data_IF_168371361197
#
_entry.id   IF_168371361197
#
_cell.length_a   1.000
_cell.length_b   1.000
_cell.length_c   1.000
_cell.angle_alpha   90.00
_cell.angle_beta   90.00
_cell.angle_gamma   90.00
#
_symmetry.space_group_name_H-M   'P 1'
#
loop_
_entity.id
_entity.type
_entity.pdbx_description
1 polymer ?
#
# COMPACT_ATOMS: atom_id res chain seq x y z
N UNK A 1 14.68 -18.16 -24.54
CA UNK A 1 14.94 -16.99 -24.94
C UNK A 1 13.53 -16.00 -25.79
N UNK A 2 12.31 -16.65 -26.23
CA UNK A 2 11.26 -16.48 -26.54
C UNK A 2 10.22 -16.61 -25.74
N UNK A 3 10.07 -17.17 -24.37
CA UNK A 3 9.63 -17.16 -23.51
C UNK A 3 9.12 -15.51 -22.45
N UNK A 4 10.99 -15.23 -22.21
CA UNK A 4 11.37 -14.24 -21.74
C UNK A 4 11.06 -12.89 -22.11
N UNK A 5 11.33 -12.84 -23.83
CA UNK A 5 10.85 -11.68 -24.37
C UNK A 5 8.89 -11.30 -24.04
N UNK A 6 8.45 -12.56 -24.07
CA UNK A 6 6.83 -12.38 -23.71
C UNK A 6 6.46 -11.90 -22.38
N UNK A 7 7.39 -12.44 -21.09
CA UNK A 7 7.24 -11.78 -19.85
C UNK A 7 7.29 -10.29 -20.09
N UNK A 8 8.83 -9.80 -20.76
CA UNK A 8 8.90 -8.26 -19.94
C UNK A 8 8.04 -8.05 -20.97
N UNK A 9 7.23 -7.89 -22.13
CA UNK A 9 6.21 -7.27 -22.85
C UNK A 9 5.17 -7.03 -22.25
N UNK A 10 4.52 -8.26 -21.70
CA UNK A 10 3.38 -8.07 -20.70
C UNK A 10 3.81 -7.19 -19.41
N UNK A 11 4.86 -7.51 -18.76
CA UNK A 11 4.61 -6.24 -17.60
C UNK A 11 5.26 -4.99 -18.45
N UNK A 12 5.90 -4.98 -19.58
CA UNK A 12 5.95 -3.44 -19.77
C UNK A 12 4.55 -3.21 -20.27
N UNK A 13 3.52 -3.38 -20.64
CA UNK A 13 2.37 -3.12 -21.02
C UNK A 13 1.48 -2.78 -19.36
N UNK A 14 1.57 -3.90 -18.42
CA UNK A 14 0.91 -3.53 -17.57
C UNK A 14 1.69 -2.22 -16.84
N UNK A 15 2.94 -2.51 -16.80
CA UNK A 15 3.51 -1.42 -16.10
C UNK A 15 3.05 0.33 -16.47
N UNK A 16 3.25 0.13 -18.19
CA UNK A 16 2.71 1.47 -18.72
C UNK A 16 1.25 1.50 -18.34
N UNK A 17 0.61 0.89 -17.98
CA UNK A 17 -0.84 1.99 -17.12
C UNK A 17 -0.67 2.45 -16.24
N UNK A 18 -0.07 2.19 -15.21
CA UNK A 18 0.37 2.01 -13.51
C UNK A 18 0.17 3.90 -13.87
N UNK A 19 1.25 4.60 -14.90
CA UNK A 19 1.55 6.36 -14.73
C UNK A 19 0.01 7.11 -15.72
N UNK A 20 -1.22 6.25 -16.02
CA UNK A 20 -2.13 6.86 -16.80
C UNK A 20 -3.02 6.60 -15.81
N UNK A 21 -3.08 5.97 -14.72
CA UNK A 21 -4.07 5.98 -13.38
C UNK A 21 -4.29 7.01 -12.88
N UNK A 22 -2.72 6.89 -12.25
CA UNK A 22 -1.98 8.15 -11.22
C UNK A 22 -1.09 8.95 -11.79
N UNK A 23 -1.87 9.82 -12.50
CA UNK A 23 -1.13 11.18 -12.93
C UNK A 23 0.29 12.05 -11.99
N UNK A 24 -0.63 11.81 -10.54
CA UNK A 24 0.36 12.20 -9.58
C UNK A 24 1.60 11.28 -9.71
N UNK A 25 2.14 10.33 -10.10
CA UNK A 25 3.24 9.48 -10.03
C UNK A 25 3.81 9.34 -11.07
N UNK A 26 4.93 11.00 -11.35
CA UNK A 26 5.96 11.30 -12.39
C UNK A 26 6.75 9.69 -12.77
N UNK A 27 7.23 9.25 -13.97
CA UNK A 27 7.89 8.32 -14.40
C UNK A 27 9.18 8.08 -13.68
N UNK A 28 9.87 8.90 -13.26
CA UNK A 28 10.91 8.69 -12.64
C UNK A 28 11.23 8.42 -10.97
N UNK A 29 9.90 8.38 -10.69
CA UNK A 29 9.35 7.53 -9.33
C UNK A 29 8.96 6.24 -9.70
N UNK A 30 8.68 5.88 -10.80
CA UNK A 30 7.86 4.42 -11.51
C UNK A 30 9.24 3.72 -11.64
N UNK A 31 10.24 4.37 -12.44
CA UNK A 31 11.37 3.21 -12.39
C UNK A 31 12.48 3.04 -11.15
N UNK A 32 12.69 4.03 -10.34
CA UNK A 32 12.62 3.38 -8.87
C UNK A 32 12.29 2.69 -8.53
N UNK A 33 10.85 2.56 -8.25
CA UNK A 33 10.29 1.41 -7.64
C UNK A 33 10.54 -0.11 -8.23
N UNK A 34 10.97 0.23 -9.66
CA UNK A 34 10.92 -1.04 -10.45
C UNK A 34 12.52 -1.64 -10.67
N UNK A 35 13.18 -0.69 -9.84
CA UNK A 35 14.63 -1.21 -9.79
C UNK A 35 14.79 -1.74 -8.53
N UNK A 36 14.23 -1.46 -7.47
CA UNK A 36 14.12 -1.29 -5.93
C UNK A 36 13.43 -2.62 -5.37
N UNK A 37 11.72 -3.16 -5.95
CA UNK A 37 10.89 -3.98 -5.81
C UNK A 37 11.51 -5.39 -6.56
N UNK A 38 11.42 -5.58 -7.30
CA UNK A 38 12.78 -7.27 -7.61
C UNK A 38 13.31 -7.59 -6.55
N UNK A 39 14.40 -6.72 -5.78
CA UNK A 39 15.44 -7.33 -4.82
C UNK A 39 14.37 -7.11 -3.93
N UNK A 40 13.67 -6.72 -2.92
CA UNK A 40 12.83 -6.54 -1.83
C UNK A 40 12.03 -7.88 -1.83
N UNK A 41 11.24 -8.17 -3.42
CA UNK A 41 10.64 -8.97 -3.28
C UNK A 41 11.37 -10.19 -3.37
N UNK A 42 12.26 -10.70 -3.88
CA UNK A 42 12.94 -11.20 -3.34
C UNK A 42 13.52 -12.15 -2.11
N UNK A 43 13.86 -10.54 -1.16
CA UNK A 43 14.51 -10.75 0.42
C UNK A 43 13.30 -10.89 1.15
N UNK A 44 12.23 -11.04 0.96
CA UNK A 44 10.91 -10.67 0.90
C UNK A 44 10.37 -12.63 1.05
N UNK A 45 10.22 -12.61 -0.29
CA UNK A 45 9.79 -14.66 -0.26
C UNK A 45 11.00 -14.80 0.36
N UNK A 46 12.13 -15.17 -0.06
CA UNK A 46 13.29 -15.99 0.97
C UNK A 46 13.08 -15.79 2.65
N UNK A 47 12.82 -14.63 2.96
CA UNK A 47 12.39 -14.57 4.39
C UNK A 47 11.27 -15.48 4.84
N UNK A 48 9.90 -15.12 3.91
CA UNK A 48 8.51 -15.79 4.38
C UNK A 48 8.83 -17.68 4.47
N UNK A 49 9.80 -18.10 2.92
CA UNK A 49 9.69 -19.40 3.04
C UNK A 49 10.62 -19.76 4.01
N UNK A 50 11.26 -19.22 5.17
CA UNK A 50 11.50 -19.69 5.91
C UNK A 50 10.94 -19.34 7.81
N UNK A 51 10.42 -18.63 7.19
CA UNK A 51 9.44 -17.97 8.64
C UNK A 51 8.36 -17.61 8.84
N UNK A 52 7.53 -18.44 7.47
CA UNK A 52 6.07 -17.75 6.66
C UNK A 52 5.46 -16.26 7.89
N UNK A 53 6.23 -15.84 7.53
CA UNK A 53 5.80 -14.49 7.77
C UNK A 53 6.30 -13.77 6.30
N UNK A 54 5.63 -12.48 6.28
CA UNK A 54 5.72 -11.30 5.18
C UNK A 54 5.61 -9.81 5.75
N UNK A 55 7.01 -9.41 5.09
CA UNK A 55 7.51 -8.14 5.34
C UNK A 55 6.74 -7.22 4.60
N UNK A 56 5.67 -7.49 3.46
CA UNK A 56 5.05 -6.83 2.28
C UNK A 56 4.43 -5.25 3.11
N UNK A 57 3.46 -5.42 3.94
CA UNK A 57 3.36 -4.11 4.97
C UNK A 57 4.98 -2.68 5.06
N UNK A 58 5.70 -3.20 5.73
CA UNK A 58 6.36 -2.49 5.94
C UNK A 58 7.58 -1.89 4.76
N UNK A 59 7.70 -3.03 3.51
CA UNK A 59 8.06 -2.67 2.55
C UNK A 59 7.19 -0.98 1.89
N UNK A 60 5.64 -1.62 2.11
CA UNK A 60 4.79 -0.76 1.75
C UNK A 60 5.07 0.61 2.42
N UNK A 61 5.37 1.04 3.67
CA UNK A 61 5.77 2.22 4.49
C UNK A 61 6.82 2.60 3.89
N UNK A 62 7.98 2.06 3.80
CA UNK A 62 9.52 2.49 3.51
C UNK A 62 8.90 2.89 1.93
N UNK A 63 8.24 2.77 1.21
CA UNK A 63 7.98 2.92 -0.40
C UNK A 63 7.36 4.71 0.09
N UNK A 64 6.46 4.26 0.84
CA UNK A 64 5.41 5.56 1.49
C UNK A 64 6.49 6.45 1.56
N UNK A 65 7.48 6.57 2.31
CA UNK A 65 8.71 7.64 3.18
C UNK A 65 9.55 7.76 1.87
N UNK A 66 9.97 6.83 1.02
CA UNK A 66 10.96 7.32 -0.16
C UNK A 66 10.27 8.18 -1.15
N UNK A 67 8.91 7.86 -1.63
CA UNK A 67 8.43 8.44 -2.82
C UNK A 67 7.68 9.74 -2.55
N UNK A 68 6.90 9.23 -1.64
CA UNK A 68 6.16 10.74 -0.93
C UNK A 68 7.24 11.68 -0.52
N UNK A 69 8.31 11.67 0.16
CA UNK A 69 9.30 12.58 0.61
C UNK A 69 10.01 13.23 -1.10
N UNK A 70 10.10 12.21 -1.93
CA UNK A 70 10.94 12.79 -3.19
C UNK A 70 9.74 13.70 -3.39
N UNK A 71 8.58 13.40 -3.37
CA UNK A 71 7.46 14.12 -4.58
C UNK A 71 7.09 15.67 -3.54
N UNK A 72 6.93 15.34 -1.92
CA UNK A 72 6.61 16.87 -1.82
C UNK A 72 5.27 16.97 -1.58
N UNK A 73 5.01 18.00 -0.72
CA UNK A 73 3.45 18.84 -0.65
C UNK A 73 2.87 19.56 -2.10
N UNK A 74 3.74 19.71 -2.71
CA UNK A 74 3.46 20.67 -4.21
C UNK A 74 2.71 20.02 -5.03
N UNK A 75 3.26 18.16 -5.04
CA UNK A 75 2.77 17.81 -6.83
C UNK A 75 1.28 16.47 -6.25
N UNK A 76 1.33 16.80 -5.03
CA UNK A 76 0.32 15.30 -4.47
C UNK A 76 0.96 14.32 -3.80
N UNK A 77 2.30 14.37 -3.09
CA UNK A 77 3.01 13.67 -2.65
C UNK A 77 2.27 12.24 -1.60
N UNK A 78 1.54 12.75 -1.63
CA UNK A 78 0.67 12.15 -0.29
C UNK A 78 -0.18 10.87 -0.80
N UNK A 79 -0.75 11.27 -2.23
CA UNK A 79 -1.10 10.39 -3.48
C UNK A 79 -0.04 9.47 -4.09
N UNK A 80 0.69 9.98 -3.87
CA UNK A 80 2.21 9.83 -4.78
C UNK A 80 2.44 8.40 -4.35
N UNK A 81 2.74 8.93 -2.45
CA UNK A 81 3.29 7.69 -1.65
C UNK A 81 1.94 6.51 -1.41
N UNK A 82 1.55 7.01 -1.41
CA UNK A 82 -0.01 5.84 -1.04
C UNK A 82 -0.10 4.83 -2.32
N UNK A 83 -0.14 5.51 -3.48
CA UNK A 83 -0.35 4.96 -4.89
C UNK A 83 1.40 3.68 -4.78
N UNK A 84 2.60 4.77 -4.54
CA UNK A 84 3.50 3.52 -4.67
C UNK A 84 3.69 2.70 -3.41
N UNK A 85 3.07 2.80 -2.36
CA UNK A 85 3.10 1.66 -1.58
C UNK A 85 2.07 0.47 -1.86
N UNK A 86 0.90 0.87 -2.23
CA UNK A 86 0.27 0.02 -3.40
C UNK A 86 0.90 -0.90 -4.20
N UNK A 87 1.45 -0.32 -4.59
CA UNK A 87 2.46 -1.23 -5.99
C UNK A 87 3.71 -1.81 -5.65
N UNK A 88 4.36 -1.13 -4.49
CA UNK A 88 4.84 -1.76 -3.62
C UNK A 88 4.47 -3.32 -3.03
N UNK A 89 3.59 -3.17 -2.26
CA UNK A 89 3.21 -4.26 -0.83
C UNK A 89 2.72 -4.99 -2.19
N UNK A 90 1.78 -4.84 -3.33
CA UNK A 90 1.14 -6.40 -4.32
C UNK A 90 2.96 -6.51 -4.77
N UNK A 91 3.92 -5.96 -5.35
CA UNK A 91 4.76 -7.06 -5.95
C UNK A 91 5.19 -7.83 -4.90
N UNK A 92 5.67 -7.35 -3.23
CA UNK A 92 6.28 -7.52 -2.40
C UNK A 92 5.26 -9.24 -1.62
N UNK A 93 4.04 -8.76 -1.71
CA UNK A 93 3.01 -9.69 -1.28
C UNK A 93 3.08 -11.58 -2.35
N UNK A 94 2.80 -11.05 -3.60
CA UNK A 94 2.66 -11.94 -4.43
C UNK A 94 3.73 -12.68 -4.75
N UNK A 95 5.07 -11.80 -4.36
CA UNK A 95 6.33 -12.98 -4.58
C UNK A 95 6.21 -14.11 -3.27
N UNK A 96 5.59 -13.44 -2.10
CA UNK A 96 5.59 -14.57 -1.46
C UNK A 96 4.54 -15.74 -1.27
N UNK A 97 3.35 -15.14 -1.53
CA UNK A 97 2.60 -15.84 -1.89
C UNK A 97 2.69 -17.13 -2.91
N UNK A 98 3.51 -16.47 -4.33
CA UNK A 98 4.05 -17.72 -5.08
C UNK A 98 5.07 -18.75 -4.50
N UNK A 99 6.31 -17.90 -3.55
CA UNK A 99 6.74 -18.77 -2.69
C UNK A 99 5.89 -19.92 -1.47
N UNK A 100 4.97 -19.55 -1.06
CA UNK A 100 4.24 -20.45 -0.25
C UNK A 100 3.36 -21.43 -0.94
N UNK A 101 2.91 -20.94 -2.03
CA UNK A 101 2.66 -21.92 -3.36
C UNK A 101 3.03 -23.03 -3.48
N UNK A 102 4.53 -22.75 -4.03
CA UNK A 102 5.72 -23.20 -4.69
C UNK A 102 6.21 -24.14 -3.79
N UNK A 103 5.85 -23.92 -2.48
CA UNK A 103 6.12 -25.07 -1.09
C UNK A 103 5.17 -25.84 -0.88
N UNK A 104 4.03 -25.47 -0.92
CA UNK A 104 2.66 -26.09 -0.66
C UNK A 104 2.57 -26.89 -1.94
N UNK A 105 2.99 -26.96 -2.82
CA UNK A 105 2.98 -27.62 -4.39
C UNK A 105 4.26 -28.67 -4.43
N UNK A 106 4.82 -28.72 -3.65
CA UNK A 106 6.17 -29.41 -4.07
C UNK A 106 5.56 -30.73 -2.34
N UNK A 107 4.91 -30.18 -1.71
CA UNK A 107 4.59 -30.97 -0.36
C UNK A 107 3.42 -32.13 -0.97
N UNK A 108 2.15 -31.33 -2.04
CA UNK A 108 1.23 -31.84 -2.59
C UNK A 108 1.45 -32.86 -3.79
N UNK A 109 2.88 -32.91 -4.26
CA UNK A 109 3.19 -33.53 -5.32
C UNK A 109 2.71 -32.91 -6.50
N UNK A 110 1.79 -31.59 -6.76
CA UNK A 110 1.65 -30.62 -7.90
C UNK A 110 3.02 -30.60 -9.01
N UNK A 111 2.45 -30.15 -9.88
CA UNK A 111 3.55 -29.66 -10.99
C UNK A 111 3.90 -28.54 -10.53
N UNK A 112 4.93 -27.30 -10.89
CA UNK A 112 5.37 -26.38 -10.76
C UNK A 112 4.71 -25.44 -11.36
N UNK A 113 4.53 -26.50 -13.06
CA UNK A 113 3.82 -25.56 -13.91
C UNK A 113 2.38 -25.30 -13.84
N UNK A 114 1.54 -25.65 -13.30
CA UNK A 114 0.53 -25.97 -12.79
C UNK A 114 -0.01 -24.78 -11.84
N UNK A 115 0.78 -24.85 -11.01
CA UNK A 115 0.73 -23.71 -10.00
C UNK A 115 1.34 -22.40 -10.37
N UNK A 116 1.89 -22.38 -10.99
CA UNK A 116 2.03 -21.01 -11.97
C UNK A 116 0.79 -20.86 -12.28
N UNK A 117 0.12 -21.62 -13.64
CA UNK A 117 -0.77 -21.14 -14.24
C UNK A 117 -2.11 -20.75 -12.99
N UNK A 118 -2.21 -21.25 -12.44
CA UNK A 118 -3.48 -21.14 -11.36
C UNK A 118 -3.36 -19.51 -10.73
N UNK A 119 -2.39 -19.01 -10.45
CA UNK A 119 -1.07 -17.77 -9.61
C UNK A 119 -1.84 -17.10 -10.83
N UNK A 120 -1.65 -16.81 -12.17
CA UNK A 120 -1.81 -16.25 -13.59
C UNK A 120 -3.57 -15.89 -13.16
N UNK A 121 -4.23 -17.19 -13.16
CA UNK A 121 -5.51 -16.93 -13.15
C UNK A 121 -6.29 -16.23 -12.09
N UNK A 122 -5.72 -16.88 -11.35
CA UNK A 122 -6.69 -16.22 -9.34
C UNK A 122 -5.87 -14.83 -9.63
N UNK A 123 -4.94 -13.90 -10.13
CA UNK A 123 -4.58 -12.84 -9.65
C UNK A 123 -5.91 -12.02 -11.39
N UNK A 124 -5.84 -12.20 -12.34
CA UNK A 124 -6.50 -12.08 -13.64
C UNK A 124 -8.08 -11.54 -12.92
N UNK A 125 -8.37 -13.05 -11.87
CA UNK A 125 -9.96 -13.01 -11.10
C UNK A 125 -9.84 -12.03 -10.58
N UNK A 126 -8.70 -12.01 -9.33
CA UNK A 126 -8.89 -10.57 -8.83
C UNK A 126 -8.91 -9.09 -9.30
N UNK A 127 -7.97 -8.91 -9.88
CA UNK A 127 -8.05 -7.83 -10.73
C UNK A 127 -9.22 -7.17 -11.23
N UNK A 128 -10.58 -8.37 -11.32
CA UNK A 128 -12.00 -8.04 -12.10
C UNK A 128 -12.68 -7.90 -10.92
N UNK A 129 -12.98 -8.87 -10.08
CA UNK A 129 -13.75 -9.12 -8.76
C UNK A 129 -13.19 -7.86 -7.49
N UNK A 130 -12.59 -7.85 -7.30
CA UNK A 130 -12.12 -6.94 -6.68
C UNK A 130 -12.79 -5.39 -6.96
N UNK A 131 -11.96 -5.23 -7.85
CA UNK A 131 -12.94 -3.06 -8.01
C UNK A 131 -14.34 -3.38 -8.33
N UNK A 132 -14.80 -4.63 -9.01
CA UNK A 132 -17.11 -5.06 -8.74
C UNK A 132 -16.99 -4.80 -7.62
N UNK A 133 -16.32 -5.70 -6.36
CA UNK A 133 -17.12 -5.92 -5.32
C UNK A 133 -16.52 -4.56 -4.07
N UNK A 134 -15.55 -4.09 -4.68
CA UNK A 134 -15.27 -2.33 -3.84
C UNK A 134 -16.38 -1.31 -4.18
N UNK A 135 -16.68 -1.16 -5.86
CA UNK A 135 -18.15 -0.43 -6.09
C UNK A 135 -19.01 -1.06 -6.07
N UNK A 136 -19.57 -1.93 -5.42
CA UNK A 136 -21.37 -2.63 -4.95
C UNK A 136 -21.14 -1.82 -3.48
N UNK A 137 -20.14 -1.84 -2.83
CA UNK A 137 -19.94 -1.23 -1.91
C UNK A 137 -19.97 -0.29 -1.24
N UNK A 138 -19.07 0.73 -1.99
CA UNK A 138 -18.86 2.12 -2.06
C UNK A 138 -20.35 2.65 -2.77
N UNK A 139 -21.33 2.55 -3.59
CA UNK A 139 -22.53 2.64 -3.85
C UNK A 139 -23.89 1.86 -2.84
N UNK A 140 -23.75 0.91 -2.21
CA UNK A 140 -24.30 0.68 -0.92
C UNK A 140 -24.37 1.42 0.07
N UNK A 141 -23.08 2.03 0.65
CA UNK A 141 -23.10 2.48 1.95
C UNK A 141 -22.35 3.84 1.68
N UNK A 142 -22.79 4.64 1.88
CA UNK A 142 -22.39 6.31 1.59
C UNK A 142 -21.60 6.94 2.46
N UNK A 143 -21.56 6.16 3.37
CA UNK A 143 -20.48 6.37 4.96
C UNK A 143 -19.36 5.14 5.18
N UNK A 144 -19.23 4.77 3.71
CA UNK A 144 -17.98 3.70 4.14
C UNK A 144 -16.65 4.04 4.08
N UNK A 145 -16.16 3.80 5.34
CA UNK A 145 -14.50 4.24 5.82
C UNK A 145 -14.80 5.47 6.95
N UNK A 146 -15.49 5.82 6.91
CA UNK A 146 -15.62 6.94 8.25
C UNK A 146 -15.82 6.38 9.67
N UNK A 147 -15.59 7.14 10.22
CA UNK A 147 -14.95 6.34 11.59
C UNK A 147 -16.19 5.96 12.54
N UNK A 148 -16.98 6.99 11.90
CA UNK A 148 -18.99 6.84 12.57
C UNK A 148 -19.75 5.54 11.52
N UNK A 149 -18.89 4.98 10.57
CA UNK A 149 -19.88 4.10 10.15
C UNK A 149 -19.84 2.68 10.23
N UNK A 150 -20.74 2.04 9.81
CA UNK A 150 -20.56 0.59 10.19
C UNK A 150 -19.52 -0.24 9.55
N UNK A 151 -18.69 0.74 8.50
CA UNK A 151 -17.72 -0.70 8.01
C UNK A 151 -16.64 1.03 8.01
N UNK A 152 -15.83 0.90 9.07
CA UNK A 152 -14.67 1.77 9.31
C UNK A 152 -13.52 1.61 8.75
N UNK A 153 -12.45 2.06 8.20
CA UNK A 153 -11.72 2.05 7.01
C UNK A 153 -10.00 2.12 8.12
N UNK A 154 -10.28 2.00 9.24
CA UNK A 154 -8.67 2.18 10.48
C UNK A 154 -7.73 2.01 9.48
N UNK A 155 -7.12 0.97 8.40
CA UNK A 155 -6.20 1.13 7.84
C UNK A 155 -6.00 2.24 6.20
N UNK A 156 -6.82 3.02 6.16
CA UNK A 156 -6.94 4.03 5.33
C UNK A 156 -6.31 5.20 6.27
N UNK A 157 -7.17 5.32 7.27
CA UNK A 157 -6.65 6.20 8.07
C UNK A 157 -4.60 6.82 8.69
N UNK A 158 -4.33 5.00 8.81
CA UNK A 158 -3.10 4.83 9.46
C UNK A 158 -1.94 5.00 8.36
N UNK A 159 -2.76 4.79 7.28
CA UNK A 159 -1.33 4.64 6.29
C UNK A 159 -2.05 6.36 5.22
N UNK A 160 -2.46 6.70 5.54
CA UNK A 160 -3.11 8.05 5.07
C UNK A 160 -2.50 9.45 5.81
N UNK A 161 -1.83 9.04 7.17
CA UNK A 161 -1.08 9.38 8.06
C UNK A 161 0.32 9.22 8.12
N UNK A 162 1.01 8.21 7.65
CA UNK A 162 2.29 7.59 7.31
C UNK A 162 2.64 8.42 5.85
N UNK A 163 1.26 8.57 4.97
CA UNK A 163 2.02 8.88 3.86
C UNK A 163 1.97 10.59 4.15
N UNK A 164 1.44 11.73 4.76
CA UNK A 164 0.99 12.41 5.09
C UNK A 164 2.46 12.74 5.79
N UNK A 165 3.40 12.55 6.80
CA UNK A 165 4.10 12.43 7.77
C UNK A 165 5.43 12.47 6.87
N UNK A 166 5.55 11.07 5.66
CA UNK A 166 6.56 10.96 4.61
C UNK A 166 6.57 12.08 3.97
N UNK A 167 5.51 13.36 3.44
CA UNK A 167 5.74 14.03 3.02
C UNK A 167 6.34 15.71 3.47
N UNK A 168 5.41 15.58 4.68
CA UNK A 168 5.36 16.85 5.56
C UNK A 168 6.36 16.72 6.35
N UNK A 169 7.44 15.81 6.58
CA UNK A 169 8.15 15.47 7.58
C UNK A 169 8.25 15.43 9.21
N UNK A 170 8.93 15.80 10.25
CA UNK A 170 8.81 15.34 11.40
C UNK A 170 8.34 16.78 11.75
N UNK A 171 7.90 17.43 11.39
CA UNK A 171 6.92 18.71 11.56
C UNK A 171 5.70 18.61 11.52
N UNK A 172 5.15 17.34 11.13
CA UNK A 172 3.43 16.53 10.90
C UNK A 172 3.26 15.78 12.88
N UNK A 173 4.25 15.63 13.02
CA UNK A 173 4.27 14.44 14.32
C UNK A 173 3.55 15.61 15.15
N UNK A 174 2.40 15.32 16.56
CA UNK A 174 2.11 15.48 17.03
C UNK A 174 3.23 16.02 18.40
N UNK A 175 3.47 17.07 18.70
CA UNK A 175 4.39 17.53 19.98
C UNK A 175 4.76 17.29 21.00
N UNK A 176 4.15 16.09 21.32
CA UNK A 176 3.98 15.12 22.59
C UNK A 176 4.35 13.85 22.05
N UNK A 177 4.75 13.21 20.98
CA UNK A 177 5.49 11.79 20.56
C UNK A 177 6.75 11.66 20.73
N UNK A 178 7.93 12.76 20.88
CA UNK A 178 8.89 12.99 21.72
C UNK A 178 8.96 12.86 23.05
N UNK A 179 7.89 13.34 24.01
CA UNK A 179 7.97 13.40 25.42
C UNK A 179 8.10 11.58 26.00
N UNK A 180 7.48 10.73 25.00
CA UNK A 180 7.33 9.39 25.70
C UNK A 180 8.28 8.61 25.88
N UNK A 181 9.27 8.64 24.73
CA UNK A 181 10.52 7.98 25.29
C UNK A 181 11.49 8.25 26.63
N UNK A 182 11.30 9.30 27.26
CA UNK A 182 12.23 9.99 28.76
C UNK A 182 11.43 9.57 29.74
N UNK A 183 10.30 8.84 30.06
CA UNK A 183 9.39 8.22 30.97
C UNK A 183 9.93 7.42 31.97
N UNK A 184 10.24 7.51 33.02
CA UNK A 184 11.00 6.31 33.67
C UNK A 184 9.85 4.92 34.66
N UNK A 185 10.26 3.75 34.65
CA UNK A 185 9.24 2.65 34.28
C UNK A 185 9.19 2.75 35.45
N UNK A 186 7.52 2.92 35.65
CA UNK A 186 6.28 3.10 36.83
C UNK A 186 5.32 3.24 36.87
N UNK A 187 5.05 3.93 35.44
CA UNK A 187 3.55 4.62 35.46
C UNK A 187 2.38 4.01 34.76
N UNK A 188 1.30 3.35 35.29
CA UNK A 188 0.86 2.56 33.89
C UNK A 188 0.42 3.41 32.60
N UNK A 189 0.21 2.43 31.65
CA UNK A 189 0.20 3.00 30.32
C UNK A 189 -1.05 4.37 30.27
N UNK A 190 -1.05 5.40 29.92
CA UNK A 190 -2.24 6.19 29.34
C UNK A 190 -3.34 5.13 28.26
N UNK A 191 -4.43 5.54 28.48
CA UNK A 191 -4.94 4.66 27.20
C UNK A 191 -4.66 5.31 26.05
N UNK A 192 -4.42 4.11 25.18
CA UNK A 192 -4.17 4.32 23.88
C UNK A 192 -4.39 5.68 23.13
N UNK A 193 -3.88 6.34 22.72
CA UNK A 193 -3.82 7.71 22.64
C UNK A 193 -5.18 7.75 21.39
N UNK A 194 -6.67 7.59 22.34
CA UNK A 194 -7.95 8.13 21.08
C UNK A 194 -7.38 9.83 21.15
N UNK A 195 -7.40 9.81 19.38
CA UNK A 195 -7.45 11.27 19.21
C UNK A 195 -8.42 11.67 19.62
N UNK A 196 -8.81 12.50 20.33
CA UNK A 196 -10.37 13.72 20.87
C UNK A 196 -10.33 14.19 19.61
N UNK A 197 -11.46 14.50 18.82
CA UNK A 197 -11.75 14.97 17.20
C UNK A 197 -12.02 16.35 17.61
N UNK A 198 -11.71 17.30 18.81
CA UNK A 198 -11.97 18.01 19.52
C UNK A 198 -11.20 19.23 19.69
N UNK A 199 -9.75 18.84 18.99
CA UNK A 199 -9.17 20.55 18.97
C UNK A 199 -7.89 20.73 17.49
N UNK A 200 -8.18 19.22 16.65
CA UNK A 200 -7.47 19.82 15.41
C UNK A 200 -9.16 20.61 14.88
N UNK A 201 -8.80 21.68 14.04
CA UNK A 201 -9.78 23.11 13.88
C UNK A 201 -9.92 22.17 12.24
N UNK A 202 -10.12 20.70 12.43
CA UNK A 202 -11.10 20.68 10.91
C UNK A 202 -12.66 20.95 11.14
N UNK A 203 -13.04 21.91 10.82
CA UNK A 203 -14.35 23.16 10.87
C UNK A 203 -14.80 21.88 9.49
N UNK A 204 -15.72 21.21 9.34
CA UNK A 204 -16.30 20.64 8.38
C UNK A 204 -16.69 21.03 7.22
N UNK A 205 -15.30 20.47 6.24
CA UNK A 205 -15.08 21.42 5.18
C UNK A 205 -16.12 20.26 4.10
N UNK A 206 -17.27 20.79 3.64
CA UNK A 206 -18.48 19.84 2.96
C UNK A 206 -17.41 19.50 1.75
N UNK A 207 -17.80 18.07 1.27
CA UNK A 207 -17.23 17.60 0.34
C UNK A 207 -17.76 17.99 -1.26
N UNK A 208 -18.83 18.66 -1.09
CA UNK A 208 -18.97 19.93 -2.11
C UNK A 208 -17.56 20.46 -2.59
N UNK A 209 -16.66 20.77 -2.33
CA UNK A 209 -15.32 21.46 -2.51
C UNK A 209 -14.23 20.81 -3.51
N UNK A 210 -14.50 19.66 -3.88
CA UNK A 210 -13.61 19.14 -4.35
C UNK A 210 -14.52 18.70 -6.42
N UNK A 211 -15.16 19.47 -6.50
CA UNK A 211 -15.80 19.93 -8.07
C UNK A 211 -14.83 21.35 -8.45
N UNK A 212 -13.62 21.39 -9.09
CA UNK A 212 -13.57 22.67 -9.91
C UNK A 212 -14.41 22.90 -10.97
N UNK A 213 -14.31 24.38 -11.33
CA UNK A 213 -15.23 24.46 -12.53
C UNK A 213 -15.05 24.09 -13.67
N UNK A 214 -16.23 23.98 -14.67
CA UNK A 214 -16.38 23.50 -15.72
C UNK A 214 -15.16 23.35 -16.71
#
# INVERSE_FOLDING_TARGET
MAHYWRSLAIAAVLTATLPQIFHQLKWYHIIVIYIYAPVLAFCNAFGCGHTNWSLSSAYGKLAIFTIGAGAGTSHGGVLAGLAACGVMMNIVSTASDLMQDFKTGYMTLASRRSMSVSQVIGTAMGCVISPCVFWIFYKAFPDLGLESSEYPAPFASVYYSMAKLGVEGFSALPKECLKLQESPEGETPPPVCQMPLDQAGCKSRDVHEWQGPE
#
